data_IF_675719098570
#
_entry.id   IF_675719098570
#
_cell.length_a   1.000
_cell.length_b   1.000
_cell.length_c   1.000
_cell.angle_alpha   90.00
_cell.angle_beta   90.00
_cell.angle_gamma   90.00
#
_symmetry.space_group_name_H-M   'P 1'
#
loop_
_entity.id
_entity.type
_entity.pdbx_description
1 polymer ?
#
# COMPACT_ATOMS: atom_id res chain seq x y z
N UNK A 1 3.81 18.31 8.40
CA UNK A 1 5.47 18.31 8.90
C UNK A 1 5.99 19.51 7.63
N UNK A 2 6.29 20.39 8.27
CA UNK A 2 6.98 21.00 7.32
C UNK A 2 8.77 21.01 8.12
N UNK A 3 9.29 21.50 7.16
CA UNK A 3 11.19 20.94 6.68
C UNK A 3 11.48 21.35 8.72
N UNK A 4 10.82 22.49 9.09
CA UNK A 4 11.53 22.75 10.66
C UNK A 4 10.98 22.10 11.38
N UNK A 5 10.80 21.02 11.31
CA UNK A 5 9.91 20.00 12.19
C UNK A 5 10.90 18.49 12.45
N UNK A 6 11.74 18.77 11.17
CA UNK A 6 13.07 17.16 11.59
C UNK A 6 13.81 17.86 12.77
N UNK A 7 14.12 16.74 13.43
CA UNK A 7 15.12 17.10 14.61
C UNK A 7 16.46 17.67 13.93
N UNK A 8 17.22 18.64 14.36
CA UNK A 8 18.41 19.79 14.20
C UNK A 8 19.67 18.58 13.25
N UNK A 9 19.66 17.97 14.28
CA UNK A 9 20.64 16.76 14.10
C UNK A 9 20.55 16.15 12.60
N UNK A 10 19.59 15.66 12.29
CA UNK A 10 19.12 15.41 10.83
C UNK A 10 19.20 16.41 10.26
N UNK A 11 18.70 17.56 10.30
CA UNK A 11 19.07 19.03 9.19
C UNK A 11 20.51 19.35 8.86
N UNK A 12 21.49 19.04 10.04
CA UNK A 12 22.96 19.83 9.85
C UNK A 12 23.64 18.09 9.28
N UNK A 13 23.09 17.14 9.07
CA UNK A 13 23.78 16.28 8.61
C UNK A 13 23.51 15.74 7.49
N UNK A 14 21.87 15.43 6.96
CA UNK A 14 21.35 14.69 5.95
C UNK A 14 21.27 16.28 5.39
N UNK A 15 20.93 17.10 5.48
CA UNK A 15 20.56 18.61 4.11
C UNK A 15 19.40 18.94 5.24
N UNK A 16 19.31 20.07 4.63
CA UNK A 16 18.04 21.12 4.68
C UNK A 16 16.76 21.11 3.63
N UNK A 17 16.79 20.42 2.42
CA UNK A 17 15.72 20.03 1.91
C UNK A 17 15.82 18.64 0.75
N UNK A 18 14.54 18.40 0.50
CA UNK A 18 14.81 16.95 0.38
C UNK A 18 15.87 16.42 -0.66
N UNK A 19 15.74 17.43 -1.72
CA UNK A 19 17.27 16.80 -2.55
C UNK A 19 18.72 16.55 -2.01
N UNK A 20 19.10 17.77 -0.39
CA UNK A 20 19.90 17.24 -0.36
C UNK A 20 19.90 16.48 0.40
N UNK A 21 18.65 15.74 0.98
CA UNK A 21 19.03 14.52 1.99
C UNK A 21 19.80 13.70 0.85
N UNK A 22 18.46 13.71 -0.36
CA UNK A 22 18.59 12.44 -0.88
C UNK A 22 19.78 11.86 -1.86
N UNK A 23 20.49 13.34 -2.01
CA UNK A 23 21.90 13.16 -2.73
C UNK A 23 22.81 12.63 -1.36
N UNK A 24 22.86 13.06 -0.29
CA UNK A 24 23.83 12.99 0.79
C UNK A 24 23.39 10.73 1.11
N UNK A 25 22.46 10.37 1.15
CA UNK A 25 21.97 9.33 1.47
C UNK A 25 22.33 8.50 0.15
N UNK A 26 22.03 8.66 -1.07
CA UNK A 26 22.76 8.35 -2.50
C UNK A 26 24.26 8.08 -2.71
N UNK A 27 24.95 9.33 -2.08
CA UNK A 27 25.89 9.16 -2.23
C UNK A 27 26.82 8.45 -1.22
N UNK A 28 26.29 8.36 -0.19
CA UNK A 28 26.72 7.46 0.83
C UNK A 28 26.52 6.10 0.62
N UNK A 29 25.55 5.70 0.54
CA UNK A 29 24.98 4.28 -0.10
C UNK A 29 26.06 3.60 -1.20
N UNK A 30 26.85 4.81 -2.62
CA UNK A 30 27.31 4.23 -3.79
C UNK A 30 28.35 4.38 -3.10
N UNK A 31 29.11 4.92 -2.05
CA UNK A 31 30.50 4.87 -1.46
C UNK A 31 30.67 3.44 -0.62
N UNK A 32 29.50 2.91 0.05
CA UNK A 32 30.23 1.85 1.44
C UNK A 32 29.22 0.75 0.85
N UNK A 33 28.48 0.91 -0.55
CA UNK A 33 28.18 -0.43 -1.29
C UNK A 33 29.17 -0.82 -2.23
N UNK A 34 29.93 -0.42 -2.54
CA UNK A 34 31.00 -0.35 -3.91
C UNK A 34 32.05 -1.54 -3.30
N UNK A 35 32.01 -2.21 -3.98
CA UNK A 35 32.69 -3.90 -4.15
C UNK A 35 31.89 -4.69 -3.35
N UNK A 36 30.61 -4.73 -2.56
CA UNK A 36 30.00 -5.30 -1.81
C UNK A 36 28.48 -5.97 -2.37
N UNK A 37 28.61 -7.23 -1.66
CA UNK A 37 27.55 -7.56 -2.59
C UNK A 37 25.95 -7.60 -1.51
N UNK A 38 25.95 -5.93 -1.68
CA UNK A 38 24.95 -5.56 -0.47
C UNK A 38 24.54 -3.77 -0.66
N UNK A 39 23.64 -3.76 -0.25
CA UNK A 39 23.29 -1.96 -0.33
C UNK A 39 23.72 -1.68 0.91
N UNK A 40 24.24 -0.82 0.81
CA UNK A 40 25.17 -0.60 2.77
C UNK A 40 25.36 0.69 2.60
N UNK A 41 24.21 1.14 4.19
CA UNK A 41 24.69 2.77 4.10
C UNK A 41 26.01 2.88 4.81
N UNK A 42 26.30 3.62 5.84
CA UNK A 42 27.69 4.36 6.93
C UNK A 42 26.59 4.15 7.98
N UNK A 43 27.13 3.62 9.16
CA UNK A 43 26.62 3.55 10.35
C UNK A 43 26.26 4.91 10.99
N UNK A 44 26.84 5.74 10.48
CA UNK A 44 26.49 7.24 10.95
C UNK A 44 24.55 7.38 10.41
N UNK A 45 24.91 7.97 8.53
CA UNK A 45 23.75 7.29 8.11
C UNK A 45 22.43 6.67 8.10
N UNK A 46 22.83 5.55 8.13
CA UNK A 46 21.77 4.41 8.33
C UNK A 46 21.34 4.83 10.11
N UNK A 47 21.81 5.31 10.95
CA UNK A 47 21.33 5.62 12.15
C UNK A 47 20.35 6.94 12.29
N UNK A 48 20.90 8.10 11.39
CA UNK A 48 20.30 9.25 10.68
C UNK A 48 18.91 9.24 9.98
N UNK A 49 19.13 8.22 9.11
CA UNK A 49 18.14 7.66 7.96
C UNK A 49 16.87 6.80 9.25
N UNK A 50 17.09 6.12 10.47
CA UNK A 50 16.36 5.19 10.98
C UNK A 50 15.68 6.36 12.43
N UNK A 51 16.54 7.57 12.65
CA UNK A 51 15.85 8.33 13.48
C UNK A 51 14.67 9.39 12.39
N UNK A 52 14.99 9.54 10.97
CA UNK A 52 14.23 10.14 10.65
C UNK A 52 13.06 9.81 10.04
N UNK A 53 12.84 7.84 9.64
CA UNK A 53 12.33 7.46 9.75
C UNK A 53 11.01 7.26 11.22
N UNK A 54 11.79 7.26 12.34
CA UNK A 54 10.98 6.63 13.31
C UNK A 54 9.97 8.03 13.63
N UNK A 55 10.90 9.46 13.43
CA UNK A 55 9.72 10.89 13.84
C UNK A 55 9.12 10.81 12.62
N UNK A 56 8.99 10.93 11.62
CA UNK A 56 7.85 10.76 10.38
C UNK A 56 6.91 9.71 10.99
N UNK A 57 6.65 8.85 11.49
CA UNK A 57 6.45 7.23 11.69
C UNK A 57 4.94 8.14 13.48
N UNK A 58 5.85 8.40 14.02
CA UNK A 58 5.23 8.71 15.30
C UNK A 58 4.17 10.40 14.62
N UNK A 59 4.71 11.05 13.98
CA UNK A 59 4.13 12.46 13.98
C UNK A 59 3.06 12.54 12.75
N UNK A 60 3.24 11.29 11.51
CA UNK A 60 2.10 11.43 10.51
C UNK A 60 1.07 9.94 10.62
N UNK A 61 1.95 9.06 10.99
CA UNK A 61 1.45 8.02 10.20
C UNK A 61 0.42 7.40 11.99
N UNK A 62 0.92 7.75 13.27
CA UNK A 62 0.18 7.78 14.00
C UNK A 62 -0.80 8.35 15.33
N UNK A 63 -1.26 9.71 13.40
CA UNK A 63 -1.95 10.80 14.00
C UNK A 63 -3.59 10.18 14.41
N UNK A 64 -4.55 11.12 14.71
CA UNK A 64 -5.74 10.18 15.09
C UNK A 64 -6.61 9.96 13.40
N UNK A 65 -6.19 11.13 12.83
CA UNK A 65 -6.97 10.94 11.51
C UNK A 65 -6.63 9.74 10.60
N UNK A 66 -5.57 9.90 10.89
CA UNK A 66 -4.53 8.15 9.89
C UNK A 66 -5.02 6.98 10.31
N UNK A 67 -5.38 6.91 11.47
CA UNK A 67 -5.89 5.91 12.70
C UNK A 67 -7.55 5.51 12.44
N UNK A 68 -7.94 6.52 11.82
CA UNK A 68 -9.61 6.55 11.97
C UNK A 68 -9.64 6.14 10.51
N UNK A 69 -8.83 6.75 9.52
CA UNK A 69 -8.89 6.37 7.60
C UNK A 69 -8.34 4.74 7.58
N UNK A 70 -7.07 4.44 8.67
CA UNK A 70 -7.17 3.18 8.83
C UNK A 70 -8.23 2.17 9.39
N UNK A 71 -9.11 2.44 9.96
CA UNK A 71 -10.22 1.52 10.17
C UNK A 71 -11.24 1.39 9.05
N UNK A 72 -11.44 3.19 8.88
CA UNK A 72 -12.17 2.93 7.30
C UNK A 72 -11.86 2.18 6.38
N UNK A 73 -10.51 2.03 6.11
CA UNK A 73 -9.78 1.22 5.03
C UNK A 73 -10.52 -0.49 5.37
N UNK A 74 -10.09 -0.60 6.59
CA UNK A 74 -9.58 -1.60 6.82
C UNK A 74 -11.80 -2.39 6.89
N UNK A 75 -12.58 -2.06 7.09
CA UNK A 75 -13.91 -1.97 7.05
C UNK A 75 -13.91 -2.10 5.46
N UNK A 76 -13.37 -1.32 4.63
CA UNK A 76 -13.73 -1.57 2.89
C UNK A 76 -13.68 -2.80 2.74
N UNK A 77 -12.28 -3.16 3.34
CA UNK A 77 -11.36 -4.13 2.14
C UNK A 77 -11.88 -5.47 2.97
N UNK A 78 -11.74 -5.82 4.18
CA UNK A 78 -13.27 -6.90 4.74
C UNK A 78 -14.05 -7.35 4.45
N UNK A 79 -14.86 -6.37 4.39
CA UNK A 79 -16.09 -6.80 3.35
C UNK A 79 -16.36 -6.93 2.09
N UNK A 80 -15.15 -5.90 1.02
CA UNK A 80 -15.19 -6.38 -0.11
C UNK A 80 -14.50 -7.63 -0.67
N UNK A 81 -14.42 -8.41 0.33
CA UNK A 81 -12.61 -9.49 0.75
C UNK A 81 -14.18 -10.90 0.94
N UNK A 82 -15.13 -10.69 1.44
CA UNK A 82 -16.48 -11.06 2.25
C UNK A 82 -17.29 -11.25 0.98
N UNK A 83 -17.72 -10.54 0.53
CA UNK A 83 -18.67 -10.30 -0.29
C UNK A 83 -18.39 -11.24 -1.77
N UNK A 84 -17.21 -10.92 -2.13
CA UNK A 84 -16.54 -11.19 -3.08
C UNK A 84 -15.99 -12.67 -3.45
N UNK A 85 -15.37 -13.15 -2.35
CA UNK A 85 -15.16 -14.49 -1.99
C UNK A 85 -16.30 -15.33 -2.00
N UNK A 86 -17.24 -15.02 -1.53
CA UNK A 86 -19.04 -15.53 -1.37
C UNK A 86 -19.08 -15.74 -2.80
N UNK A 87 -19.16 -14.86 -3.73
CA UNK A 87 -19.64 -14.51 -5.15
C UNK A 87 -18.71 -15.44 -5.93
N UNK A 88 -17.19 -15.46 -6.08
CA UNK A 88 -16.45 -16.31 -6.27
C UNK A 88 -16.22 -18.19 -6.21
N UNK A 89 -17.15 -18.62 -5.21
CA UNK A 89 -17.77 -19.97 -4.97
C UNK A 89 -18.03 -20.61 -5.89
N UNK A 90 -18.78 -19.58 -6.78
CA UNK A 90 -19.82 -20.09 -7.71
C UNK A 90 -19.54 -19.26 -8.93
N UNK A 91 -18.53 -19.34 -9.48
CA UNK A 91 -18.20 -18.84 -10.85
C UNK A 91 -19.06 -18.76 -12.23
N UNK A 92 -19.79 -19.27 -12.16
CA UNK A 92 -21.12 -19.12 -13.47
C UNK A 92 -22.04 -18.30 -13.14
N UNK A 93 -22.50 -18.48 -11.34
CA UNK A 93 -23.02 -17.74 -10.68
C UNK A 93 -23.04 -15.99 -10.74
N UNK A 94 -21.33 -16.06 -10.73
CA UNK A 94 -20.55 -14.59 -10.74
C UNK A 94 -20.75 -13.70 -12.15
N UNK A 95 -20.42 -14.87 -13.16
CA UNK A 95 -20.48 -14.25 -14.49
C UNK A 95 -22.10 -13.71 -14.90
N UNK A 96 -22.89 -14.29 -14.79
CA UNK A 96 -24.16 -13.94 -14.89
C UNK A 96 -25.41 -13.22 -13.99
N UNK A 97 -23.95 -12.22 -13.04
CA UNK A 97 -24.68 -11.40 -11.87
C UNK A 97 -24.72 -10.21 -12.84
N UNK A 98 -25.85 -9.40 -12.21
CA UNK A 98 -26.27 -7.64 -12.64
C UNK A 98 -25.44 -6.79 -12.22
N UNK A 99 -25.26 -7.16 -11.11
CA UNK A 99 -24.40 -6.35 -9.96
C UNK A 99 -23.51 -6.01 -10.64
N UNK A 100 -22.71 -4.56 -11.06
CA UNK A 100 -21.96 -3.74 -12.13
C UNK A 100 -20.42 -4.57 -10.71
N UNK A 101 -20.39 -4.75 -9.29
CA UNK A 101 -18.99 -5.32 -8.95
C UNK A 101 -18.31 -6.46 -9.37
N UNK A 102 -20.08 -7.54 -9.23
CA UNK A 102 -19.92 -8.57 -9.73
C UNK A 102 -19.87 -9.05 -11.00
N UNK A 103 -19.81 -8.15 -12.24
CA UNK A 103 -19.53 -8.25 -13.25
C UNK A 103 -17.64 -7.46 -13.45
N UNK A 104 -17.40 -6.65 -13.01
CA UNK A 104 -16.44 -5.79 -13.10
C UNK A 104 -15.23 -7.08 -12.34
N UNK A 105 -15.65 -8.10 -11.15
CA UNK A 105 -14.85 -9.16 -10.88
C UNK A 105 -14.57 -10.53 -11.89
N UNK A 106 -15.95 -11.21 -12.59
CA UNK A 106 -16.19 -11.77 -13.69
C UNK A 106 -15.14 -10.91 -14.65
N UNK A 107 -15.09 -10.14 -15.76
CA UNK A 107 -14.51 -9.93 -16.54
C UNK A 107 -13.04 -9.64 -16.12
N UNK A 108 -12.52 -9.57 -14.64
CA UNK A 108 -10.86 -9.59 -14.37
C UNK A 108 -10.56 -11.41 -14.80
N UNK A 109 -11.48 -12.14 -14.26
CA UNK A 109 -11.68 -13.38 -14.01
C UNK A 109 -11.14 -14.07 -15.29
N UNK A 110 -11.89 -13.62 -16.27
CA UNK A 110 -12.31 -14.09 -17.95
C UNK A 110 -10.92 -13.32 -18.47
N UNK A 111 -10.48 -12.00 -18.27
CA UNK A 111 -8.84 -11.83 -18.67
C UNK A 111 -7.68 -11.86 -18.13
N UNK A 112 -7.54 -12.46 -17.34
CA UNK A 112 -6.68 -13.47 -16.46
C UNK A 112 -6.56 -14.58 -16.63
N UNK A 113 -7.85 -15.20 -16.84
CA UNK A 113 -7.40 -17.07 -17.47
C UNK A 113 -7.38 -18.05 -16.16
N UNK A 114 -7.52 -17.39 -15.06
CA UNK A 114 -7.04 -18.31 -13.78
C UNK A 114 -7.19 -19.76 -13.94
N UNK A 115 -6.85 -20.71 -14.04
CA UNK A 115 -7.01 -22.58 -13.86
C UNK A 115 -8.02 -22.90 -12.98
N UNK A 116 -9.30 -23.30 -13.25
CA UNK A 116 -9.67 -24.23 -12.39
C UNK A 116 -9.75 -24.11 -11.01
N UNK A 117 -8.18 -24.99 -11.18
CA UNK A 117 -8.05 -25.19 -9.23
C UNK A 117 -7.61 -23.91 -8.40
N UNK A 118 -7.62 -22.84 -9.31
CA UNK A 118 -7.04 -21.75 -8.54
C UNK A 118 -7.83 -21.37 -7.23
N UNK A 119 -8.05 -21.05 -6.16
CA UNK A 119 -8.51 -20.62 -4.76
C UNK A 119 -9.00 -19.53 -5.18
N UNK A 120 -10.81 -19.28 -4.35
CA UNK A 120 -11.35 -18.49 -5.18
C UNK A 120 -10.62 -16.91 -4.14
N UNK A 121 -9.96 -17.70 -2.71
CA UNK A 121 -8.86 -16.55 -2.09
C UNK A 121 -8.42 -15.80 -3.12
N UNK A 122 -7.23 -16.49 -3.53
CA UNK A 122 -6.13 -16.18 -4.24
C UNK A 122 -6.60 -15.01 -5.35
N UNK A 123 -7.54 -15.34 -6.44
CA UNK A 123 -8.57 -14.33 -7.39
C UNK A 123 -8.55 -13.65 -6.80
N UNK A 124 -9.37 -13.37 -5.16
CA UNK A 124 -10.36 -11.91 -4.53
C UNK A 124 -9.11 -11.12 -4.51
N UNK A 125 -8.05 -11.74 -3.54
CA UNK A 125 -6.98 -11.20 -3.27
C UNK A 125 -6.08 -10.40 -4.39
N UNK A 126 -5.81 -11.04 -5.80
CA UNK A 126 -5.24 -10.37 -6.66
C UNK A 126 -6.37 -9.43 -6.85
N UNK A 127 -7.79 -9.47 -7.49
CA UNK A 127 -8.36 -8.64 -7.85
C UNK A 127 -8.39 -7.33 -6.86
N UNK A 128 -9.09 -7.33 -5.80
CA UNK A 128 -8.65 -6.37 -4.84
C UNK A 128 -7.67 -5.36 -4.54
N UNK A 129 -6.05 -6.02 -4.42
CA UNK A 129 -5.22 -5.63 -4.84
C UNK A 129 -4.85 -4.81 -5.81
N UNK A 130 -5.11 -4.83 -6.65
CA UNK A 130 -5.50 -4.20 -8.44
C UNK A 130 -6.20 -3.49 -8.14
N UNK A 131 -6.86 -2.64 -7.15
CA UNK A 131 -8.19 -1.57 -7.34
C UNK A 131 -7.33 -0.66 -6.75
N UNK A 132 -8.24 0.50 -7.58
CA UNK A 132 -7.42 2.14 -6.86
C UNK A 132 -8.18 2.26 -5.71
N UNK A 133 -8.02 2.66 -4.92
CA UNK A 133 -8.78 3.43 -3.33
C UNK A 133 -10.15 3.64 -4.10
N UNK A 134 -10.50 4.91 -5.08
CA UNK A 134 -11.51 5.26 -5.56
C UNK A 134 -12.84 4.53 -5.65
N UNK A 135 -11.95 3.45 -7.09
CA UNK A 135 -12.82 1.91 -6.99
C UNK A 135 -13.25 1.22 -6.03
N UNK A 136 -12.25 0.90 -5.15
CA UNK A 136 -12.62 0.14 -3.68
C UNK A 136 -14.10 0.50 -3.34
N UNK A 137 -14.16 1.91 -2.88
CA UNK A 137 -14.78 3.22 -1.89
C UNK A 137 -16.09 2.64 -3.09
N UNK A 138 -16.29 2.65 -4.47
CA UNK A 138 -17.48 2.58 -4.89
C UNK A 138 -17.70 1.31 -5.27
N UNK A 139 -16.95 0.25 -5.21
CA UNK A 139 -17.41 -1.04 -5.21
C UNK A 139 -18.03 -1.47 -3.56
N UNK A 140 -17.62 -0.94 -2.63
CA UNK A 140 -18.08 -1.47 -1.23
C UNK A 140 -19.45 -0.64 -1.30
N UNK A 141 -19.79 0.98 -1.44
CA UNK A 141 -20.98 1.53 -1.30
C UNK A 141 -22.55 0.46 -2.36
N UNK A 142 -21.60 0.14 -3.59
CA UNK A 142 -22.83 -0.28 -4.51
C UNK A 142 -23.04 -1.66 -4.08
N UNK A 143 -22.01 -2.43 -2.91
CA UNK A 143 -22.45 -3.90 -2.41
C UNK A 143 -23.58 -3.54 -0.73
N UNK A 144 -23.44 -2.22 0.05
CA UNK A 144 -23.91 -2.46 1.26
C UNK A 144 -24.38 -0.99 1.68
N UNK A 145 -24.69 0.12 0.75
CA UNK A 145 -25.42 1.01 0.85
C UNK A 145 -26.48 1.60 0.02
N UNK A 146 -26.89 1.16 -0.98
CA UNK A 146 -28.11 1.34 -2.12
C UNK A 146 -27.95 2.40 -2.87
#
# INVERSE_FOLDING_TARGET
>A
MEFGDIPPTIQTTLGRTNGQIINTLVTDIVEHSHNEDAIILSDERGQLMQQLLLANVERIYRSEKVRRYEKMVTNVLEGLFEALLLAAQDREKLAASKNRVYQGMAAFIAERGYPPTEPPAQIVTDYIAGMTDTYATRCFESLYWF
#
